data_IF_818977510010
#
_entry.id   IF_818977510010
#
_cell.length_a   1.000
_cell.length_b   1.000
_cell.length_c   1.000
_cell.angle_alpha   90.00
_cell.angle_beta   90.00
_cell.angle_gamma   90.00
#
_symmetry.space_group_name_H-M   'P 1'
#
loop_
_entity.id
_entity.type
_entity.pdbx_description
1 polymer ?
#
# COMPACT_ATOMS: atom_id res chain seq x y z
N UNK A 1 -28.69 21.76 31.02
CA UNK A 1 -27.03 21.36 32.02
C UNK A 1 -27.29 20.54 32.60
N UNK A 2 -26.37 19.32 32.36
CA UNK A 2 -26.36 18.07 32.80
C UNK A 2 -24.46 18.01 32.99
N UNK A 3 -24.26 18.17 34.73
CA UNK A 3 -23.05 17.82 34.89
C UNK A 3 -22.35 16.21 34.45
N UNK A 4 -21.79 16.02 33.54
CA UNK A 4 -21.43 14.53 33.17
C UNK A 4 -19.48 14.47 34.47
N UNK A 5 -20.11 13.67 35.33
CA UNK A 5 -18.43 13.52 36.08
C UNK A 5 -17.40 12.79 35.11
N UNK A 6 -16.24 13.38 35.43
CA UNK A 6 -15.23 13.37 34.73
C UNK A 6 -14.16 11.98 35.99
N UNK A 7 -14.00 10.60 35.59
CA UNK A 7 -12.95 10.13 35.97
C UNK A 7 -12.01 10.32 35.14
N UNK A 8 -10.78 10.13 36.36
CA UNK A 8 -9.25 10.37 36.16
C UNK A 8 -9.19 8.95 36.29
N UNK A 9 -8.33 8.42 35.11
CA UNK A 9 -7.27 7.20 35.87
C UNK A 9 -6.12 7.58 35.84
N UNK A 10 -5.28 7.69 36.78
CA UNK A 10 -4.01 7.54 37.01
C UNK A 10 -3.08 6.26 36.54
N UNK A 11 -2.57 6.44 35.51
CA UNK A 11 -1.68 4.87 35.29
C UNK A 11 -0.49 5.66 35.53
N UNK A 12 0.51 4.74 36.27
CA UNK A 12 1.57 4.92 37.13
C UNK A 12 2.75 4.42 35.71
N UNK A 13 3.19 5.34 35.05
CA UNK A 13 4.51 4.39 34.13
C UNK A 13 5.21 3.69 35.31
N UNK A 14 5.29 2.51 34.34
CA UNK A 14 6.61 1.57 34.73
C UNK A 14 7.36 1.44 33.66
N UNK A 15 8.99 1.38 33.83
CA UNK A 15 9.89 1.62 32.66
C UNK A 15 10.18 0.09 32.59
N UNK A 16 9.60 -0.09 31.32
CA UNK A 16 10.08 -1.58 30.71
C UNK A 16 11.44 -2.02 30.56
N UNK A 17 12.30 -2.82 31.13
CA UNK A 17 13.63 -3.21 31.51
C UNK A 17 13.56 -4.22 29.81
N UNK A 18 14.16 -4.17 28.99
CA UNK A 18 14.63 -4.42 27.78
C UNK A 18 15.74 -6.23 27.87
N UNK A 19 15.43 -7.37 27.89
CA UNK A 19 16.12 -8.28 27.99
C UNK A 19 17.56 -8.29 26.98
N UNK A 20 18.81 -8.13 26.89
CA UNK A 20 20.01 -8.91 26.94
C UNK A 20 19.61 -9.92 26.14
N UNK A 21 19.81 -10.09 24.59
CA UNK A 21 20.65 -11.27 24.26
C UNK A 21 22.00 -11.24 23.85
N UNK A 22 22.76 -12.17 24.09
CA UNK A 22 23.86 -12.25 23.42
C UNK A 22 23.84 -13.41 22.12
N UNK A 23 24.77 -13.05 21.38
CA UNK A 23 25.48 -13.58 20.10
C UNK A 23 25.70 -15.17 20.15
N UNK A 24 25.39 -16.00 19.76
CA UNK A 24 25.51 -17.44 19.30
C UNK A 24 26.23 -16.91 18.49
N UNK A 25 27.58 -17.90 18.59
CA UNK A 25 28.65 -17.81 17.26
C UNK A 25 28.40 -18.80 16.33
N UNK A 26 28.64 -18.92 15.31
CA UNK A 26 28.98 -19.38 13.90
C UNK A 26 29.67 -21.19 13.83
N UNK A 27 29.00 -21.85 13.10
CA UNK A 27 29.83 -23.00 12.86
C UNK A 27 30.04 -23.31 11.13
N UNK A 28 31.55 -23.92 11.04
CA UNK A 28 31.76 -23.92 9.76
C UNK A 28 31.75 -24.93 9.15
N UNK A 29 31.45 -24.73 7.56
CA UNK A 29 31.69 -25.58 6.60
C UNK A 29 31.51 -26.96 6.79
N UNK A 30 30.86 -27.69 6.13
CA UNK A 30 31.54 -29.17 5.32
C UNK A 30 30.58 -29.32 4.30
N UNK A 31 31.12 -29.96 3.02
CA UNK A 31 30.47 -29.93 1.77
C UNK A 31 31.09 -31.44 1.60
N UNK A 32 29.42 -32.54 1.53
CA UNK A 32 29.58 -33.61 0.78
C UNK A 32 28.21 -33.59 0.03
N UNK A 33 28.64 -33.79 -1.36
CA UNK A 33 28.04 -34.56 -2.16
C UNK A 33 27.15 -35.86 -2.18
N UNK A 34 26.08 -36.24 -2.02
CA UNK A 34 25.72 -37.42 -3.02
C UNK A 34 24.53 -37.76 -3.39
N UNK A 35 24.58 -38.45 -4.81
CA UNK A 35 23.65 -38.20 -6.06
C UNK A 35 22.53 -39.37 -5.73
N UNK A 36 21.75 -38.95 -6.21
CA UNK A 36 20.11 -40.04 -5.77
C UNK A 36 19.01 -39.53 -6.64
N UNK A 37 18.99 -40.51 -7.77
CA UNK A 37 18.02 -39.68 -9.11
C UNK A 37 16.76 -39.93 -8.20
N UNK A 38 15.82 -39.12 -9.31
CA UNK A 38 14.53 -38.83 -8.79
C UNK A 38 13.52 -40.12 -9.05
N UNK A 39 13.07 -41.21 -8.48
CA UNK A 39 12.06 -42.09 -8.68
C UNK A 39 10.56 -41.10 -8.76
N UNK A 40 10.76 -41.63 -10.19
CA UNK A 40 8.74 -41.04 -10.60
C UNK A 40 8.10 -41.96 -9.76
N UNK A 41 6.91 -41.11 -8.75
CA UNK A 41 5.14 -42.30 -8.74
C UNK A 41 4.72 -42.41 -9.75
N UNK A 42 4.74 -43.71 -10.51
CA UNK A 42 3.85 -44.40 -11.52
C UNK A 42 2.73 -44.56 -10.67
N UNK A 43 1.49 -43.64 -11.11
CA UNK A 43 0.14 -43.58 -11.31
C UNK A 43 -0.38 -45.37 -12.12
N UNK A 44 -0.58 -46.42 -11.75
CA UNK A 44 -1.34 -47.47 -12.13
C UNK A 44 -2.53 -47.26 -12.12
N UNK A 45 -3.64 -47.32 -12.81
CA UNK A 45 -4.75 -48.06 -13.23
C UNK A 45 -5.14 -49.15 -13.39
N UNK A 46 -5.98 -49.84 -12.08
CA UNK A 46 -5.79 -51.12 -12.28
C UNK A 46 -7.49 -51.52 -12.53
N UNK A 47 -8.30 -51.61 -13.69
CA UNK A 47 -9.31 -52.28 -13.72
C UNK A 47 -9.73 -53.41 -12.64
N UNK A 48 -10.59 -53.74 -11.54
CA UNK A 48 -11.22 -54.53 -10.98
C UNK A 48 -12.43 -54.88 -11.67
N UNK A 49 -12.70 -56.41 -11.18
CA UNK A 49 -13.91 -56.91 -11.94
C UNK A 49 -15.18 -56.18 -10.98
N UNK A 50 -16.36 -55.50 -11.59
CA UNK A 50 -17.14 -54.95 -11.12
C UNK A 50 -17.01 -53.74 -10.99
N UNK A 51 -16.94 -52.67 -11.81
CA UNK A 51 -17.06 -51.42 -12.60
C UNK A 51 -16.33 -50.28 -10.97
N UNK A 52 -15.65 -50.52 -10.34
CA UNK A 52 -14.92 -49.73 -9.49
C UNK A 52 -13.76 -49.42 -9.86
N UNK A 53 -13.00 -48.23 -10.11
CA UNK A 53 -11.53 -47.93 -10.09
C UNK A 53 -11.89 -47.40 -8.40
N UNK A 54 -10.83 -48.35 -8.03
CA UNK A 54 -10.04 -48.26 -6.64
C UNK A 54 -9.14 -47.54 -7.01
N UNK A 55 -8.58 -46.37 -6.65
CA UNK A 55 -7.35 -46.05 -6.42
C UNK A 55 -6.47 -46.01 -5.73
N UNK A 56 -5.35 -47.28 -5.36
CA UNK A 56 -4.86 -47.20 -4.22
C UNK A 56 -3.42 -46.93 -4.02
N UNK A 57 -3.31 -46.01 -3.32
CA UNK A 57 -2.17 -45.08 -3.42
C UNK A 57 -1.40 -46.19 -2.87
N UNK A 58 -0.97 -46.85 -2.82
CA UNK A 58 0.35 -47.64 -2.23
C UNK A 58 1.16 -46.93 -1.18
N UNK A 59 0.65 -47.78 0.17
CA UNK A 59 1.11 -47.38 1.17
C UNK A 59 1.23 -46.64 2.52
N UNK A 60 0.09 -45.71 2.44
CA UNK A 60 -0.37 -44.99 3.55
C UNK A 60 -2.12 -45.12 4.25
N UNK A 61 -2.26 -45.77 5.29
CA UNK A 61 -3.64 -45.29 5.71
C UNK A 61 -4.09 -44.45 5.42
N UNK A 62 -5.99 -44.61 5.36
CA UNK A 62 -6.79 -43.77 4.67
C UNK A 62 -6.56 -42.90 5.66
N UNK A 63 -5.67 -41.46 5.13
CA UNK A 63 -5.36 -40.17 5.12
C UNK A 63 -6.58 -39.69 4.11
N UNK A 64 -7.21 -38.84 4.80
CA UNK A 64 -8.77 -38.58 4.01
C UNK A 64 -7.55 -37.42 3.53
N UNK A 65 -7.95 -37.26 1.99
CA UNK A 65 -7.46 -37.07 0.90
C UNK A 65 -8.13 -35.50 1.12
N UNK A 66 -7.48 -33.86 1.11
CA UNK A 66 -7.56 -32.90 1.32
C UNK A 66 -8.98 -32.66 0.22
N UNK A 67 -9.95 -32.01 -0.30
CA UNK A 67 -10.46 -31.70 -1.26
C UNK A 67 -9.96 -30.86 -2.26
N UNK A 68 -8.50 -30.56 -2.04
CA UNK A 68 -7.69 -29.67 -2.95
C UNK A 68 -6.99 -31.19 -4.13
N UNK A 69 -6.95 -32.30 -3.27
CA UNK A 69 -6.34 -33.08 -3.49
C UNK A 69 -6.66 -34.34 -4.37
N UNK A 70 -8.04 -34.50 -4.23
CA UNK A 70 -9.24 -34.92 -4.92
C UNK A 70 -9.40 -34.55 -6.11
N UNK A 71 -9.51 -33.04 -5.89
CA UNK A 71 -10.01 -31.76 -7.06
C UNK A 71 -8.88 -32.03 -7.63
N UNK A 72 -7.32 -32.10 -7.23
CA UNK A 72 -6.85 -31.87 -8.41
C UNK A 72 -5.85 -33.34 -9.39
N UNK A 73 -6.69 -34.53 -9.26
CA UNK A 73 -6.99 -35.50 -9.48
C UNK A 73 -7.97 -35.63 -10.80
N UNK A 74 -9.18 -35.17 -10.17
CA UNK A 74 -10.50 -35.27 -11.17
C UNK A 74 -10.51 -33.79 -11.96
N UNK A 75 -9.71 -32.93 -11.59
CA UNK A 75 -9.99 -31.82 -12.74
C UNK A 75 -8.66 -32.26 -14.00
N UNK A 76 -8.67 -33.40 -14.43
CA UNK A 76 -7.51 -33.48 -15.76
C UNK A 76 -8.20 -34.22 -16.36
N UNK A 77 -7.78 -33.80 -18.23
CA UNK A 77 -9.17 -33.60 -18.88
C UNK A 77 -9.76 -34.93 -19.20
N UNK A 78 -9.65 -35.78 -19.21
CA UNK A 78 -9.93 -37.08 -18.92
C UNK A 78 -11.03 -38.16 -18.65
N UNK A 79 -12.28 -37.36 -18.25
CA UNK A 79 -13.50 -37.33 -17.16
C UNK A 79 -14.31 -37.55 -17.65
N UNK A 80 -14.83 -38.45 -18.60
CA UNK A 80 -16.43 -38.03 -19.36
C UNK A 80 -17.80 -38.16 -18.04
N UNK A 81 -19.23 -38.04 -18.79
CA UNK A 81 -19.80 -37.85 -17.98
C UNK A 81 -19.55 -38.67 -15.94
N UNK A 82 -19.38 -39.63 -16.18
CA UNK A 82 -18.90 -40.24 -14.58
C UNK A 82 -17.76 -39.79 -13.81
N UNK A 83 -17.01 -38.53 -14.07
CA UNK A 83 -16.52 -37.92 -13.41
C UNK A 83 -17.35 -37.03 -12.47
N UNK A 84 -18.34 -36.58 -13.00
CA UNK A 84 -18.92 -35.69 -12.13
C UNK A 84 -19.42 -36.01 -11.29
N UNK A 85 -20.13 -37.42 -10.88
CA UNK A 85 -20.62 -37.86 -10.10
C UNK A 85 -19.85 -38.29 -8.53
N UNK A 86 -18.35 -38.54 -8.94
CA UNK A 86 -17.25 -38.70 -8.04
C UNK A 86 -16.81 -37.17 -7.79
N UNK A 87 -16.73 -36.46 -8.83
CA UNK A 87 -16.29 -34.67 -7.56
C UNK A 87 -17.59 -34.36 -6.82
N UNK A 88 -18.79 -34.60 -7.49
CA UNK A 88 -20.13 -33.98 -6.54
C UNK A 88 -20.58 -35.10 -5.39
N UNK A 89 -20.01 -36.49 -5.33
CA UNK A 89 -19.59 -37.19 -4.12
C UNK A 89 -18.39 -36.69 -3.06
N UNK A 90 -17.25 -36.40 -3.64
CA UNK A 90 -16.17 -36.10 -2.69
C UNK A 90 -15.99 -34.67 -2.33
N UNK A 91 -16.63 -33.92 -2.79
CA UNK A 91 -17.40 -32.46 -2.20
C UNK A 91 -18.26 -32.05 -1.30
N UNK A 92 -19.21 -33.34 -1.01
CA UNK A 92 -20.21 -33.73 -0.60
C UNK A 92 -19.74 -34.07 1.18
N UNK A 93 -18.71 -34.65 0.48
CA UNK A 93 -17.89 -35.52 1.80
C UNK A 93 -17.18 -34.78 2.56
N UNK A 94 -16.52 -33.58 1.62
CA UNK A 94 -15.42 -32.44 2.29
C UNK A 94 -16.03 -32.05 3.26
N UNK A 95 -15.62 -31.38 4.48
CA UNK A 95 -15.54 -30.52 5.39
C UNK A 95 -16.06 -29.06 4.72
N UNK A 96 -16.74 -28.64 5.70
CA UNK A 96 -17.70 -26.45 4.72
C UNK A 96 -16.34 -25.77 4.43
N UNK A 97 -15.71 -25.94 5.36
CA UNK A 97 -14.33 -24.96 5.34
C UNK A 97 -13.26 -25.29 4.61
N UNK A 98 -13.11 -26.35 4.25
CA UNK A 98 -12.67 -27.32 2.88
C UNK A 98 -13.01 -26.64 1.42
N UNK A 99 -14.55 -26.67 1.24
CA UNK A 99 -15.25 -26.28 0.05
C UNK A 99 -15.21 -24.87 0.22
N UNK A 100 -15.13 -23.93 1.30
CA UNK A 100 -15.11 -22.23 1.35
C UNK A 100 -14.24 -22.04 0.20
N UNK A 101 -12.64 -22.53 1.28
CA UNK A 101 -11.30 -22.88 0.85
C UNK A 101 -11.00 -23.12 -0.29
N UNK A 102 -11.03 -24.02 -1.19
CA UNK A 102 -11.19 -24.22 -2.16
C UNK A 102 -12.24 -22.96 -3.67
N UNK A 103 -13.14 -23.06 -2.83
CA UNK A 103 -13.98 -21.81 -4.08
C UNK A 103 -13.44 -20.87 -3.91
N UNK A 104 -12.96 -20.36 -2.64
CA UNK A 104 -12.23 -18.75 -2.45
C UNK A 104 -11.25 -18.86 -3.17
N UNK A 105 -10.53 -19.82 -3.82
CA UNK A 105 -9.31 -19.53 -5.08
C UNK A 105 -9.35 -19.12 -6.18
N UNK A 106 -10.11 -18.30 -7.04
CA UNK A 106 -10.22 -18.01 -8.56
C UNK A 106 -9.57 -18.43 -9.31
N UNK A 107 -8.31 -19.69 -9.32
CA UNK A 107 -7.61 -20.35 -9.76
C UNK A 107 -8.70 -21.70 -10.26
N UNK A 108 -8.82 -22.02 -9.09
CA UNK A 108 -10.01 -23.35 -9.11
C UNK A 108 -11.00 -23.18 -9.76
N UNK A 109 -11.74 -21.89 -9.67
CA UNK A 109 -12.96 -22.26 -10.40
C UNK A 109 -12.79 -21.52 -11.16
N UNK A 110 -11.78 -20.93 -12.34
CA UNK A 110 -11.53 -21.36 -13.41
C UNK A 110 -11.20 -22.41 -14.37
N UNK A 111 -10.43 -22.87 -13.44
CA UNK A 111 -10.16 -24.53 -14.03
C UNK A 111 -11.23 -25.51 -14.07
N UNK A 112 -12.38 -25.32 -12.87
CA UNK A 112 -13.68 -25.89 -13.23
C UNK A 112 -14.67 -25.76 -14.43
N UNK A 113 -14.73 -24.37 -14.63
CA UNK A 113 -15.22 -23.90 -15.91
C UNK A 113 -14.37 -24.52 -17.15
N UNK A 114 -13.02 -24.62 -17.25
CA UNK A 114 -12.22 -24.63 -18.16
C UNK A 114 -12.50 -26.44 -18.84
N UNK A 115 -12.46 -27.47 -17.96
CA UNK A 115 -12.52 -29.28 -18.03
C UNK A 115 -14.08 -29.29 -17.65
N UNK A 116 -15.14 -28.66 -17.13
CA UNK A 116 -16.37 -29.11 -17.27
C UNK A 116 -17.38 -28.46 -18.25
N UNK A 117 -18.17 -29.25 -19.00
CA UNK A 117 -19.77 -28.12 -19.75
C UNK A 117 -19.94 -27.33 -18.54
N UNK A 118 -20.81 -26.09 -19.05
CA UNK A 118 -21.42 -25.11 -17.70
C UNK A 118 -22.71 -25.22 -17.36
N UNK A 119 -23.28 -26.58 -17.55
CA UNK A 119 -24.08 -27.06 -16.65
C UNK A 119 -24.06 -28.06 -15.52
N UNK A 120 -22.56 -28.76 -15.62
CA UNK A 120 -22.04 -29.42 -14.94
C UNK A 120 -20.94 -28.52 -13.88
N UNK A 121 -20.68 -27.44 -14.39
CA UNK A 121 -19.74 -26.53 -13.73
C UNK A 121 -20.42 -26.05 -12.57
N UNK A 122 -21.68 -25.71 -13.01
CA UNK A 122 -23.15 -25.45 -12.33
C UNK A 122 -23.53 -26.32 -10.67
N UNK A 123 -23.31 -27.52 -11.27
CA UNK A 123 -23.27 -28.60 -10.42
C UNK A 123 -22.75 -28.13 -9.23
N UNK A 124 -21.36 -28.20 -9.72
CA UNK A 124 -20.03 -28.66 -8.95
C UNK A 124 -20.01 -27.10 -7.91
N UNK A 125 -20.25 -25.87 -8.25
CA UNK A 125 -20.65 -24.79 -7.76
C UNK A 125 -21.26 -24.72 -6.54
N UNK A 126 -22.45 -25.40 -7.19
CA UNK A 126 -23.91 -25.53 -6.09
C UNK A 126 -23.51 -26.39 -5.00
N UNK A 127 -22.72 -27.68 -5.00
CA UNK A 127 -22.12 -28.49 -4.08
C UNK A 127 -21.28 -28.09 -3.37
N UNK A 128 -19.96 -27.12 -4.19
CA UNK A 128 -19.40 -26.16 -3.57
C UNK A 128 -19.88 -25.15 -2.35
N UNK A 129 -21.04 -24.35 -2.45
CA UNK A 129 -21.54 -23.02 -2.02
C UNK A 129 -22.66 -23.70 -0.97
N UNK A 130 -22.52 -24.91 -0.74
CA UNK A 130 -23.93 -25.08 0.26
C UNK A 130 -23.28 -25.00 1.50
N UNK A 131 -23.59 -23.17 1.49
CA UNK A 131 -23.39 -22.70 2.57
C UNK A 131 -24.67 -23.03 3.22
N UNK A 132 -24.46 -22.59 4.74
CA UNK A 132 -25.43 -22.38 5.69
C UNK A 132 -26.58 -21.70 5.07
N UNK A 133 -27.83 -21.67 5.46
CA UNK A 133 -29.10 -20.71 5.60
C UNK A 133 -28.25 -19.57 5.86
N UNK A 134 -28.73 -18.65 4.65
CA UNK A 134 -28.86 -16.95 4.71
C UNK A 134 -29.73 -16.55 5.88
N UNK A 135 -29.13 -16.18 6.76
CA UNK A 135 -29.99 -15.40 8.26
C UNK A 135 -29.89 -13.79 7.81
N UNK A 136 -30.98 -13.75 7.30
CA UNK A 136 -31.11 -12.00 6.64
C UNK A 136 -30.52 -11.14 8.46
N UNK A 137 -30.05 -10.18 8.18
CA UNK A 137 -29.02 -9.29 9.14
C UNK A 137 -29.25 -7.94 8.89
N UNK A 138 -28.80 -6.98 9.69
CA UNK A 138 -28.77 -5.32 9.48
C UNK A 138 -28.70 -4.84 8.11
N UNK A 139 -27.64 -5.41 7.61
CA UNK A 139 -27.31 -5.06 6.47
C UNK A 139 -28.71 -5.88 5.41
N UNK A 140 -29.26 -6.39 5.56
CA UNK A 140 -30.49 -6.98 4.48
C UNK A 140 -31.55 -5.54 4.98
N UNK A 141 -31.41 -5.16 6.47
CA UNK A 141 -32.49 -4.25 6.49
C UNK A 141 -32.13 -2.70 5.76
N UNK A 142 -31.03 -2.84 5.80
CA UNK A 142 -30.29 -1.36 5.07
C UNK A 142 -30.33 -1.44 3.56
N UNK A 143 -30.47 -2.74 2.89
CA UNK A 143 -30.61 -2.80 1.44
C UNK A 143 -32.30 -2.55 1.27
N UNK A 144 -33.18 -2.95 2.22
CA UNK A 144 -34.25 -2.69 2.18
C UNK A 144 -34.75 -1.28 2.03
N UNK A 145 -34.18 -0.58 3.03
CA UNK A 145 -34.48 0.78 3.38
C UNK A 145 -33.57 1.79 2.06
N UNK A 146 -32.85 1.33 1.17
CA UNK A 146 -32.07 2.07 0.19
C UNK A 146 -33.60 2.11 -0.99
N UNK A 147 -32.98 3.15 -1.64
CA UNK A 147 -34.07 3.67 -2.64
C UNK A 147 -33.91 2.64 -4.10
N UNK A 148 -34.97 2.48 -4.71
CA UNK A 148 -35.17 1.79 -6.02
C UNK A 148 -34.18 1.80 -6.78
N UNK A 149 -33.55 3.26 -7.26
CA UNK A 149 -32.34 3.26 -8.10
C UNK A 149 -30.94 2.74 -7.51
N UNK A 150 -30.74 2.88 -6.09
CA UNK A 150 -29.83 2.23 -5.21
C UNK A 150 -29.77 1.08 -5.36
N UNK A 151 -30.88 -0.21 -5.18
CA UNK A 151 -31.28 -1.11 -5.04
C UNK A 151 -30.22 -1.89 -6.37
N UNK A 152 -31.14 -0.93 -7.38
CA UNK A 152 -30.66 -1.78 -8.82
C UNK A 152 -29.46 -1.64 -9.68
N UNK A 153 -28.67 -0.75 -8.87
CA UNK A 153 -27.10 -0.52 -9.12
C UNK A 153 -26.51 -1.45 -8.08
N UNK A 154 -27.38 -1.69 -6.79
CA UNK A 154 -26.53 -3.42 -6.04
C UNK A 154 -27.05 -4.92 -6.68
N UNK A 155 -28.24 -4.89 -7.23
CA UNK A 155 -28.17 -5.97 -7.87
C UNK A 155 -27.53 -6.66 -8.82
N UNK A 156 -27.50 -5.22 -9.94
CA UNK A 156 -26.66 -5.32 -11.04
C UNK A 156 -25.24 -5.87 -10.56
N UNK A 157 -24.77 -5.20 -9.96
CA UNK A 157 -23.30 -5.61 -9.03
C UNK A 157 -23.40 -7.15 -8.42
N UNK A 158 -24.19 -7.14 -7.89
CA UNK A 158 -24.15 -8.47 -6.95
C UNK A 158 -24.28 -9.75 -8.35
N UNK A 159 -25.42 -9.25 -9.40
CA UNK A 159 -25.22 -10.02 -10.25
C UNK A 159 -23.92 -10.42 -11.26
N UNK A 160 -23.59 -9.25 -11.88
CA UNK A 160 -21.94 -9.46 -12.31
C UNK A 160 -21.39 -9.90 -11.55
N UNK A 161 -20.90 -10.15 -10.09
CA UNK A 161 -19.80 -10.36 -9.20
C UNK A 161 -20.16 -11.77 -9.69
N UNK A 162 -21.59 -12.45 -8.81
CA UNK A 162 -21.51 -13.61 -8.84
C UNK A 162 -21.69 -14.86 -10.37
N UNK A 163 -21.95 -14.11 -11.35
CA UNK A 163 -21.97 -14.65 -12.47
C UNK A 163 -20.26 -14.70 -12.99
N UNK A 164 -19.57 -13.58 -12.42
CA UNK A 164 -18.01 -14.05 -12.81
C UNK A 164 -17.34 -14.72 -11.69
N UNK A 165 -17.87 -15.11 -10.48
CA UNK A 165 -17.81 -16.25 -9.40
C UNK A 165 -18.24 -17.52 -9.87
N UNK A 166 -19.26 -17.81 -10.69
CA UNK A 166 -20.09 -18.91 -10.66
C UNK A 166 -20.20 -19.29 -12.24
N UNK A 167 -20.33 -18.35 -13.02
CA UNK A 167 -20.90 -18.93 -14.22
C UNK A 167 -22.17 -18.84 -14.85
N UNK A 168 -23.11 -18.28 -13.71
CA UNK A 168 -24.12 -18.43 -13.59
C UNK A 168 -25.10 -17.25 -13.77
N UNK A 169 -25.23 -16.60 -14.91
CA UNK A 169 -26.23 -15.71 -15.97
C UNK A 169 -27.64 -15.41 -15.62
N UNK A 170 -28.52 -14.96 -14.76
CA UNK A 170 -29.87 -14.72 -15.04
C UNK A 170 -30.49 -14.64 -13.72
N UNK A 171 -31.82 -14.58 -13.83
CA UNK A 171 -32.25 -14.73 -12.78
C UNK A 171 -32.66 -15.88 -11.67
N UNK A 172 -32.41 -15.83 -10.83
CA UNK A 172 -32.61 -16.79 -10.04
C UNK A 172 -33.85 -17.26 -9.17
N UNK A 173 -33.96 -18.56 -9.21
CA UNK A 173 -35.28 -19.29 -8.86
C UNK A 173 -35.40 -19.94 -7.62
N UNK A 174 -35.84 -19.36 -6.31
CA UNK A 174 -35.80 -19.25 -5.18
C UNK A 174 -36.84 -20.59 -5.05
N UNK A 175 -37.86 -21.22 -5.80
CA UNK A 175 -38.46 -22.73 -5.42
C UNK A 175 -37.53 -23.88 -6.18
N UNK A 176 -36.37 -23.66 -7.15
CA UNK A 176 -35.68 -24.45 -7.28
C UNK A 176 -34.42 -24.71 -6.56
N UNK A 177 -34.47 -26.22 -6.08
CA UNK A 177 -33.52 -26.30 -4.96
C UNK A 177 -32.08 -26.51 -5.81
N UNK A 178 -31.70 -26.44 -7.09
CA UNK A 178 -30.34 -26.17 -7.67
C UNK A 178 -30.12 -24.59 -7.99
N UNK A 179 -30.68 -23.52 -7.50
CA UNK A 179 -30.39 -22.17 -7.61
C UNK A 179 -30.43 -21.91 -5.66
N UNK A 180 -31.23 -22.18 -4.66
CA UNK A 180 -31.16 -22.03 -3.42
C UNK A 180 -29.16 -21.38 -3.35
N UNK A 181 -28.25 -22.24 -3.49
CA UNK A 181 -26.75 -22.07 -3.08
C UNK A 181 -26.49 -20.89 -3.87
N UNK A 182 -26.45 -20.67 -5.00
CA UNK A 182 -26.30 -19.32 -5.86
C UNK A 182 -27.24 -18.44 -5.18
N UNK A 183 -28.65 -18.28 -4.94
CA UNK A 183 -29.60 -17.38 -4.18
C UNK A 183 -28.99 -16.66 -3.03
N UNK A 184 -28.58 -17.78 -2.31
CA UNK A 184 -27.87 -17.49 -0.61
C UNK A 184 -26.44 -16.84 -1.23
N UNK A 185 -25.56 -17.06 -2.15
CA UNK A 185 -24.09 -16.24 -2.16
C UNK A 185 -24.92 -14.79 -2.56
N UNK A 186 -25.41 -15.14 -3.53
CA UNK A 186 -26.08 -13.88 -4.18
C UNK A 186 -26.46 -12.73 -3.03
N UNK A 187 -26.99 -12.98 -2.09
CA UNK A 187 -27.30 -12.18 -0.80
C UNK A 187 -26.20 -11.76 0.22
N UNK A 188 -25.32 -12.79 0.38
CA UNK A 188 -23.97 -12.41 0.83
C UNK A 188 -23.25 -11.30 0.09
N UNK A 189 -23.11 -11.49 -1.11
CA UNK A 189 -22.43 -10.64 -2.01
C UNK A 189 -23.24 -8.95 -2.22
N UNK A 190 -24.55 -8.83 -1.83
CA UNK A 190 -25.60 -8.17 -1.94
C UNK A 190 -24.96 -6.97 -0.35
N UNK A 191 -24.83 -8.04 0.59
CA UNK A 191 -24.64 -7.13 1.88
C UNK A 191 -23.08 -6.98 1.95
N UNK A 192 -22.22 -7.18 1.46
CA UNK A 192 -21.04 -6.52 1.20
C UNK A 192 -20.99 -5.38 0.42
N UNK A 193 -21.69 -5.14 -0.64
CA UNK A 193 -21.85 -4.05 -1.53
C UNK A 193 -22.69 -3.09 -0.70
N UNK A 194 -23.89 -3.34 -0.05
CA UNK A 194 -24.09 -2.82 0.74
C UNK A 194 -23.81 -2.07 1.59
N UNK A 195 -22.71 -2.66 2.20
CA UNK A 195 -21.82 -2.33 3.85
C UNK A 195 -20.58 -1.30 3.11
N UNK A 196 -20.68 -1.71 1.83
CA UNK A 196 -19.75 -0.46 0.95
C UNK A 196 -20.31 0.11 0.56
N UNK A 197 -21.42 0.39 0.22
CA UNK A 197 -22.13 1.89 -0.30
C UNK A 197 -22.66 2.71 0.95
N UNK A 198 -22.54 1.93 2.29
CA UNK A 198 -23.04 2.48 3.36
C UNK A 198 -21.57 3.20 4.16
N UNK A 199 -20.56 2.75 3.79
CA UNK A 199 -18.69 2.94 4.36
C UNK A 199 -18.79 4.32 3.28
N UNK A 200 -19.20 4.43 1.89
CA UNK A 200 -18.93 5.46 1.09
C UNK A 200 -19.63 6.72 1.34
N UNK A 201 -20.76 6.58 1.36
CA UNK A 201 -22.10 7.58 2.18
C UNK A 201 -21.38 8.42 3.36
N UNK A 202 -21.31 7.11 4.61
CA UNK A 202 -20.69 7.87 5.57
C UNK A 202 -19.12 8.47 5.40
N UNK A 203 -18.46 7.92 4.83
CA UNK A 203 -17.11 9.05 4.48
C UNK A 203 -17.52 10.28 3.57
N UNK A 204 -19.11 10.69 2.66
CA UNK A 204 -19.41 11.25 1.70
C UNK A 204 -19.96 12.78 2.75
N UNK A 205 -20.65 12.17 3.44
CA UNK A 205 -21.40 12.62 4.55
C UNK A 205 -19.98 13.57 5.78
N UNK A 206 -19.10 12.72 6.04
CA UNK A 206 -18.01 12.91 6.76
C UNK A 206 -17.36 14.20 5.84
N UNK A 207 -16.97 14.00 4.53
CA UNK A 207 -16.24 14.81 4.18
C UNK A 207 -16.73 16.18 4.03
N UNK A 208 -18.33 16.29 3.51
CA UNK A 208 -19.23 17.50 3.64
C UNK A 208 -19.40 18.07 4.74
N UNK A 209 -19.47 17.35 5.98
CA UNK A 209 -18.93 18.17 7.49
C UNK A 209 -18.04 18.64 7.98
N UNK A 210 -16.80 17.71 7.74
CA UNK A 210 -15.81 18.01 7.65
C UNK A 210 -15.44 19.98 7.11
N UNK A 211 -15.32 20.17 5.86
CA UNK A 211 -15.43 21.24 4.93
C UNK A 211 -16.12 22.04 5.58
N UNK A 212 -17.60 21.86 5.97
CA UNK A 212 -18.18 22.63 6.62
C UNK A 212 -18.05 23.64 8.24
N UNK A 213 -16.86 22.63 8.88
CA UNK A 213 -16.31 23.11 9.89
C UNK A 213 -15.51 23.73 9.40
N UNK A 214 -14.76 23.37 8.42
CA UNK A 214 -13.50 24.01 7.76
C UNK A 214 -14.10 25.82 7.57
N UNK A 215 -14.87 25.77 7.26
CA UNK A 215 -15.58 27.13 6.48
C UNK A 215 -16.53 27.92 7.66
N UNK A 216 -16.64 27.51 8.75
CA UNK A 216 -17.15 28.22 10.08
C UNK A 216 -16.21 28.79 10.76
N UNK A 217 -14.39 28.42 10.80
CA UNK A 217 -13.77 29.27 11.66
C UNK A 217 -13.57 28.41 13.10
N UNK A 218 -14.15 27.33 13.06
CA UNK A 218 -14.17 27.01 14.07
C UNK A 218 -12.92 25.94 14.54
N UNK A 219 -11.87 26.55 14.87
CA UNK A 219 -10.54 25.60 14.57
C UNK A 219 -10.23 24.30 15.57
N UNK A 220 -11.04 24.79 16.43
CA UNK A 220 -10.97 23.37 17.59
C UNK A 220 -11.78 22.79 17.68
N UNK A 221 -13.08 22.76 17.18
CA UNK A 221 -13.95 21.68 16.90
C UNK A 221 -13.01 20.82 15.81
N UNK A 222 -12.85 21.43 14.37
CA UNK A 222 -12.09 21.07 13.26
C UNK A 222 -10.96 20.14 13.37
N UNK A 223 -10.20 21.03 14.68
CA UNK A 223 -8.78 19.55 15.08
C UNK A 223 -9.33 18.59 15.58
N UNK A 224 -10.23 19.09 16.65
CA UNK A 224 -10.90 17.76 17.69
C UNK A 224 -11.64 16.41 16.64
N UNK A 225 -12.10 17.00 15.63
CA UNK A 225 -12.99 16.21 14.72
C UNK A 225 -12.22 15.02 14.21
N UNK A 226 -10.78 15.91 13.59
CA UNK A 226 -10.01 15.02 12.43
C UNK A 226 -9.32 14.23 13.48
N UNK A 227 -9.04 14.87 14.54
CA UNK A 227 -8.13 13.59 15.52
C UNK A 227 -8.97 12.50 15.74
N UNK A 228 -10.37 12.68 16.51
CA UNK A 228 -11.44 11.34 16.99
C UNK A 228 -11.45 10.53 15.69
N UNK A 229 -11.32 10.75 14.09
CA UNK A 229 -10.91 9.72 13.28
C UNK A 229 -10.20 8.69 13.45
N UNK A 230 -10.78 7.02 12.84
CA UNK A 230 -10.00 6.77 12.92
C UNK A 230 -9.03 6.43 11.65
N UNK A 231 -8.08 5.71 11.51
CA UNK A 231 -6.82 5.26 10.79
C UNK A 231 -7.17 5.26 9.16
N UNK A 232 -8.89 4.58 8.88
CA UNK A 232 -9.21 4.33 7.94
C UNK A 232 -9.62 5.31 7.00
N UNK A 233 -10.64 5.81 8.30
CA UNK A 233 -11.30 7.11 8.03
C UNK A 233 -10.27 8.46 7.52
N UNK A 234 -9.18 8.86 8.72
CA UNK A 234 -8.01 9.45 7.76
C UNK A 234 -7.33 9.12 6.70
N UNK A 235 -7.27 8.35 6.03
CA UNK A 235 -6.75 7.80 4.98
C UNK A 235 -7.41 7.94 3.91
N UNK A 236 -8.86 7.68 4.13
CA UNK A 236 -10.19 7.87 2.80
C UNK A 236 -9.90 9.59 2.93
N UNK A 237 -10.00 9.89 3.84
CA UNK A 237 -10.08 11.83 3.36
C UNK A 237 -8.94 12.35 3.00
N UNK A 238 -7.43 11.86 3.53
CA UNK A 238 -6.35 12.48 2.72
C UNK A 238 -6.11 12.08 1.65
N UNK A 239 -6.70 10.91 1.15
CA UNK A 239 -6.56 10.20 -0.24
C UNK A 239 -7.49 10.83 -1.55
N UNK A 240 -8.34 11.71 -1.05
CA UNK A 240 -8.69 12.74 -1.80
C UNK A 240 -8.80 13.83 -2.37
N UNK A 241 -8.15 14.07 -3.69
CA UNK A 241 -7.34 15.15 -3.47
C UNK A 241 -8.61 16.48 -3.63
N UNK A 242 -9.62 16.50 -3.87
CA UNK A 242 -10.81 17.30 -3.90
C UNK A 242 -11.27 17.82 -2.89
N UNK A 243 -11.28 16.80 -1.72
CA UNK A 243 -11.58 17.13 -0.44
C UNK A 243 -10.31 18.27 -0.11
N UNK A 244 -9.47 17.02 -0.57
CA UNK A 244 -7.44 18.17 0.63
C UNK A 244 -7.50 19.29 -0.35
N UNK A 245 -7.95 19.61 -1.42
CA UNK A 245 -7.54 21.12 -1.67
C UNK A 245 -9.25 22.10 -1.19
N UNK A 246 -10.32 21.31 -1.02
CA UNK A 246 -11.56 22.03 -0.41
C UNK A 246 -11.03 22.41 0.57
N UNK A 247 -10.27 21.78 2.11
CA UNK A 247 -9.71 22.23 2.95
C UNK A 247 -8.80 23.37 2.66
N UNK A 248 -7.90 23.16 1.65
CA UNK A 248 -6.99 24.23 1.55
C UNK A 248 -7.70 25.58 0.98
N UNK A 249 -8.90 25.77 0.46
CA UNK A 249 -9.63 26.89 -0.20
C UNK A 249 -10.04 27.13 1.37
N UNK A 250 -10.21 26.80 2.18
CA UNK A 250 -11.16 27.34 3.52
C UNK A 250 -10.56 27.85 4.79
N UNK A 251 -9.19 27.21 4.78
CA UNK A 251 -8.41 27.60 5.52
C UNK A 251 -7.28 28.58 5.45
N UNK A 252 -6.54 29.37 6.41
CA UNK A 252 -5.19 29.59 6.45
C UNK A 252 -4.25 28.45 6.17
N UNK A 253 -2.67 28.57 5.92
CA UNK A 253 -2.28 27.76 5.16
C UNK A 253 -1.46 27.25 6.47
N UNK A 254 -1.09 27.73 7.83
CA UNK A 254 -0.94 26.87 9.08
C UNK A 254 -1.90 25.94 9.76
N UNK A 255 -3.40 26.25 9.38
CA UNK A 255 -4.23 25.20 9.47
C UNK A 255 -4.38 24.45 8.72
N UNK A 256 -4.47 24.50 7.38
CA UNK A 256 -4.69 24.01 6.22
C UNK A 256 -2.98 22.75 6.97
N UNK A 257 -2.02 22.97 6.95
CA UNK A 257 -0.84 22.30 7.06
C UNK A 257 -1.33 21.26 8.45
N UNK A 258 -1.59 21.73 9.58
CA UNK A 258 -1.61 20.87 10.79
C UNK A 258 -3.28 19.91 10.29
N UNK A 259 -4.12 20.26 9.63
CA UNK A 259 -5.46 19.24 9.38
C UNK A 259 -4.33 18.77 8.48
N UNK A 260 -3.50 18.53 7.34
CA UNK A 260 -3.18 17.44 6.68
C UNK A 260 -2.07 16.43 7.50
N UNK A 261 -1.51 17.16 8.30
CA UNK A 261 -0.46 16.05 9.16
C UNK A 261 -1.56 15.26 10.65
N UNK A 262 -2.83 16.02 10.91
CA UNK A 262 -3.75 15.11 11.88
C UNK A 262 -4.46 14.15 10.79
N UNK A 263 -4.70 14.03 9.48
CA UNK A 263 -4.79 13.40 8.60
C UNK A 263 -3.67 12.39 8.43
N UNK A 264 -3.03 12.01 8.76
CA UNK A 264 -1.56 11.62 8.23
C UNK A 264 -0.71 11.99 7.54
N UNK A 265 -0.62 12.67 6.52
CA UNK A 265 0.38 13.44 6.35
C UNK A 265 1.77 13.51 7.03
N UNK A 266 3.45 13.11 6.47
CA UNK A 266 4.31 13.29 7.36
C UNK A 266 5.48 13.80 6.24
N UNK A 267 6.44 14.75 6.42
CA UNK A 267 7.91 14.54 5.72
C UNK A 267 7.91 13.18 6.09
N UNK A 268 9.30 12.90 4.74
CA UNK A 268 9.84 11.61 4.59
C UNK A 268 11.15 12.18 5.52
N UNK A 269 11.54 11.21 6.15
CA UNK A 269 13.07 11.26 7.02
C UNK A 269 14.37 10.96 5.60
N UNK A 270 15.24 11.56 5.92
CA UNK A 270 16.52 11.75 5.46
C UNK A 270 16.84 10.35 4.57
N UNK A 271 16.84 9.55 5.34
CA UNK A 271 17.16 7.71 4.82
C UNK A 271 16.02 7.88 3.70
N UNK A 272 14.46 7.86 4.24
CA UNK A 272 13.64 7.72 3.06
C UNK A 272 13.55 8.37 1.94
N UNK A 273 14.00 9.35 2.15
CA UNK A 273 14.22 10.46 1.27
C UNK A 273 15.67 9.95 0.17
N UNK A 274 16.37 9.08 0.56
CA UNK A 274 17.58 9.09 -0.11
C UNK A 274 17.56 7.69 -0.83
N UNK A 275 16.55 6.63 -0.38
CA UNK A 275 15.98 5.58 -1.29
C UNK A 275 14.66 5.60 -1.89
N UNK A 276 14.46 6.96 -1.78
CA UNK A 276 12.92 7.34 -2.71
C UNK A 276 13.19 7.45 -4.11
N UNK A 277 12.62 6.36 -5.22
CA UNK A 277 13.01 6.87 -6.93
C UNK A 277 12.80 8.05 -7.45
N UNK A 278 12.13 8.69 -6.96
CA UNK A 278 11.95 9.98 -7.68
C UNK A 278 13.13 11.22 -7.42
N UNK A 279 13.20 10.82 -5.93
CA UNK A 279 14.54 11.32 -5.38
C UNK A 279 16.35 10.93 -6.07
N UNK A 280 16.03 9.61 -5.92
CA UNK A 280 17.37 9.12 -6.89
C UNK A 280 17.39 9.58 -8.51
N UNK A 281 16.40 9.37 -8.86
CA UNK A 281 16.49 10.34 -10.44
C UNK A 281 16.57 11.87 -10.46
N UNK A 282 16.41 12.41 -9.19
CA UNK A 282 16.47 14.19 -8.86
C UNK A 282 17.76 14.70 -8.63
N UNK A 283 18.85 13.08 -8.33
CA UNK A 283 20.01 13.54 -7.69
C UNK A 283 20.77 13.08 -9.05
N UNK A 284 20.37 12.04 -9.74
CA UNK A 284 20.82 11.67 -11.03
C UNK A 284 21.05 12.83 -12.10
N UNK A 285 19.81 13.24 -12.21
CA UNK A 285 19.79 14.41 -13.14
C UNK A 285 20.59 15.67 -12.70
N UNK A 286 20.65 16.05 -11.62
CA UNK A 286 21.59 16.91 -11.45
C UNK A 286 23.10 16.72 -10.98
N UNK A 287 23.44 15.47 -11.09
CA UNK A 287 25.07 14.79 -11.25
C UNK A 287 25.39 14.63 -12.55
N UNK A 288 24.46 14.80 -13.55
CA UNK A 288 25.20 14.35 -15.01
C UNK A 288 24.98 16.14 -15.31
N UNK A 289 23.99 16.90 -15.01
CA UNK A 289 24.50 18.58 -14.63
C UNK A 289 25.61 19.53 -14.44
N UNK A 290 25.93 18.66 -12.82
CA UNK A 290 27.22 19.04 -12.57
C UNK A 290 28.44 18.89 -13.33
N UNK A 291 28.64 18.54 -14.25
CA UNK A 291 29.44 18.17 -16.16
C UNK A 291 30.60 17.54 -14.85
N UNK A 292 30.89 16.35 -13.91
CA UNK A 292 31.78 15.76 -12.84
C UNK A 292 32.77 15.13 -13.78
N UNK A 293 32.90 14.91 -15.02
CA UNK A 293 34.26 14.60 -15.53
C UNK A 293 34.83 16.13 -16.02
N UNK A 294 34.41 17.17 -16.75
CA UNK A 294 35.00 18.57 -16.66
C UNK A 294 36.23 19.07 -15.20
N UNK A 295 36.98 19.57 -15.83
CA UNK A 295 37.85 20.39 -15.05
C UNK A 295 36.77 21.60 -13.59
N UNK A 296 37.06 22.12 -12.93
CA UNK A 296 36.59 22.57 -12.13
C UNK A 296 36.30 24.25 -12.73
N UNK A 297 35.11 24.81 -12.69
CA UNK A 297 34.56 25.58 -13.45
C UNK A 297 35.50 26.67 -12.50
N UNK A 298 36.23 27.75 -13.06
CA UNK A 298 36.72 29.02 -12.54
C UNK A 298 35.75 30.31 -12.69
N UNK A 299 34.66 30.40 -12.51
CA UNK A 299 33.89 31.39 -13.20
C UNK A 299 32.87 31.54 -13.29
N UNK A 300 32.12 31.83 -13.44
CA UNK A 300 30.55 31.96 -13.31
C UNK A 300 30.20 32.15 -14.95
N UNK A 301 30.76 32.29 -15.86
CA UNK A 301 31.00 32.40 -17.25
C UNK A 301 31.62 31.38 -17.86
N UNK A 302 31.88 30.11 -17.17
CA UNK A 302 32.70 29.03 -17.08
C UNK A 302 31.75 27.94 -17.01
N UNK A 303 30.57 28.11 -16.12
CA UNK A 303 29.67 27.10 -15.85
C UNK A 303 29.30 26.12 -16.71
N UNK A 304 28.66 26.27 -18.06
CA UNK A 304 29.09 25.35 -19.04
C UNK A 304 29.95 24.68 -19.39
N UNK A 305 31.08 24.72 -19.12
CA UNK A 305 32.45 24.30 -19.65
C UNK A 305 33.33 23.70 -18.48
N UNK A 306 32.71 23.86 -17.36
CA UNK A 306 33.68 22.75 -16.07
C UNK A 306 32.40 22.56 -14.96
N UNK A 307 32.98 21.07 -14.57
CA UNK A 307 32.63 21.22 -13.01
C UNK A 307 31.76 22.23 -11.80
N UNK A 308 30.91 22.25 -11.54
CA UNK A 308 29.97 23.19 -9.98
C UNK A 308 29.01 22.38 -9.75
N UNK A 309 28.64 22.40 -8.56
CA UNK A 309 27.94 22.27 -7.92
C UNK A 309 25.96 22.01 -8.08
N UNK A 310 25.29 21.37 -8.12
CA UNK A 310 24.27 21.52 -8.23
C UNK A 310 23.24 21.11 -7.50
N UNK A 311 21.44 21.28 -7.51
CA UNK A 311 21.17 20.78 -6.27
C UNK A 311 19.90 21.62 -6.32
N UNK A 312 19.12 21.61 -5.28
CA UNK A 312 18.08 22.29 -4.82
C UNK A 312 17.43 21.52 -3.37
N UNK A 313 15.97 22.10 -3.99
CA UNK A 313 14.49 21.69 -2.80
C UNK A 313 13.78 20.55 -3.06
N UNK A 314 13.80 19.77 -1.82
CA UNK A 314 12.59 18.65 -2.04
C UNK A 314 11.36 19.23 -0.97
N UNK A 315 10.25 19.78 -1.87
CA UNK A 315 9.37 19.31 -1.12
C UNK A 315 7.81 18.42 -0.98
N UNK A 316 7.28 18.58 0.05
CA UNK A 316 5.94 17.52 0.04
C UNK A 316 4.50 18.03 -0.21
N UNK A 317 3.91 18.21 -1.37
CA UNK A 317 2.52 18.64 -1.56
C UNK A 317 1.63 17.70 -0.72
N UNK A 318 1.08 18.75 0.32
CA UNK A 318 0.09 18.25 1.02
C UNK A 318 -0.64 17.85 0.39
N UNK A 319 -1.71 18.29 -0.48
CA UNK A 319 -2.81 18.01 -1.68
C UNK A 319 -2.75 17.11 -1.59
N UNK A 320 -1.65 16.54 -2.45
CA UNK A 320 -1.04 15.20 -3.56
C UNK A 320 -0.54 14.03 -2.44
N UNK A 321 -0.05 14.26 -2.01
CA UNK A 321 1.30 13.82 -1.49
C UNK A 321 2.53 13.17 -1.72
N UNK A 322 2.46 13.81 -3.35
CA UNK A 322 3.66 13.70 -3.89
C UNK A 322 5.22 14.79 -3.60
N UNK A 323 6.19 14.51 -3.92
CA UNK A 323 7.58 14.82 -3.90
C UNK A 323 7.65 15.88 -5.09
N UNK A 324 7.73 16.98 -4.93
CA UNK A 324 8.20 18.43 -6.14
C UNK A 324 9.82 18.43 -5.72
N UNK A 325 10.11 18.92 -6.94
CA UNK A 325 11.70 19.50 -6.92
C UNK A 325 11.68 20.96 -6.90
N UNK A 326 12.33 21.85 -6.55
CA UNK A 326 12.97 23.05 -7.08
C UNK A 326 14.35 22.89 -7.25
N UNK A 327 15.44 23.00 -8.33
CA UNK A 327 16.64 23.89 -8.57
C UNK A 327 17.14 24.77 -8.21
N UNK A 328 17.69 24.82 -7.61
CA UNK A 328 18.56 26.27 -7.34
C UNK A 328 18.96 27.04 -8.38
N UNK A 329 18.71 28.45 -8.67
CA UNK A 329 18.99 28.89 -9.86
C UNK A 329 20.42 29.65 -9.77
N UNK A 330 20.75 29.75 -8.53
CA UNK A 330 22.12 30.51 -8.37
C UNK A 330 22.92 30.00 -7.47
N UNK A 331 24.27 30.15 -8.13
CA UNK A 331 25.73 29.71 -7.96
C UNK A 331 26.46 30.81 -7.41
N UNK A 332 26.92 30.60 -6.20
CA UNK A 332 28.31 31.66 -5.38
C UNK A 332 29.61 31.29 -5.95
N UNK A 333 30.66 32.32 -6.26
CA UNK A 333 31.81 32.03 -6.55
C UNK A 333 32.40 32.38 -5.45
N UNK A 334 32.92 31.17 -4.66
CA UNK A 334 34.10 30.97 -3.41
C UNK A 334 35.35 31.70 -3.69
N UNK A 335 36.08 32.70 -3.25
CA UNK A 335 37.27 32.47 -3.87
C UNK A 335 37.85 32.72 -2.35
N UNK A 336 38.75 31.98 -2.11
CA UNK A 336 39.92 31.74 -1.31
C UNK A 336 40.93 32.07 -1.03
N UNK A 337 41.76 32.95 -0.20
CA UNK A 337 43.28 33.51 -0.88
C UNK A 337 44.25 32.41 -0.91
N UNK A 338 44.70 32.22 -1.96
CA UNK A 338 45.41 31.17 -2.54
C UNK A 338 45.03 29.87 -3.33
N UNK A 339 43.82 29.85 -3.81
CA UNK A 339 43.32 28.87 -4.01
C UNK A 339 42.47 29.49 -5.39
N UNK A 340 42.21 28.21 -6.12
CA UNK A 340 41.31 28.84 -7.64
C UNK A 340 40.32 28.87 -7.03
N UNK A 341 38.92 29.89 -7.59
CA UNK A 341 37.45 30.15 -6.91
C UNK A 341 36.57 28.74 -7.43
N UNK A 342 35.67 28.53 -6.19
CA UNK A 342 34.98 27.22 -6.11
C UNK A 342 33.67 27.58 -6.44
N UNK A 343 32.77 26.39 -7.01
CA UNK A 343 31.80 27.08 -7.12
C UNK A 343 30.31 26.29 -6.97
N UNK A 344 30.15 27.00 -5.91
CA UNK A 344 28.92 26.50 -4.47
C UNK A 344 27.65 26.89 -5.01
N UNK A 345 26.72 26.00 -5.06
CA UNK A 345 25.28 26.03 -4.45
C UNK A 345 24.57 26.95 -3.49
N UNK A 346 24.01 28.30 -4.24
CA UNK A 346 23.20 29.13 -3.29
C UNK A 346 21.75 28.49 -2.61
N UNK A 347 21.47 27.60 -1.64
CA UNK A 347 20.62 26.73 -0.96
C UNK A 347 19.91 28.30 -0.03
N UNK A 348 20.48 28.94 0.70
CA UNK A 348 19.69 29.60 1.88
C UNK A 348 18.45 30.17 1.33
N UNK A 349 17.93 30.67 0.01
CA UNK A 349 16.56 31.06 0.23
C UNK A 349 15.73 30.32 -1.14
N UNK A 350 14.79 28.81 -0.60
CA UNK A 350 14.13 28.30 -1.19
C UNK A 350 12.99 28.97 -1.74
N UNK A 351 12.18 28.67 -3.29
CA UNK A 351 11.22 29.48 -3.10
C UNK A 351 10.01 29.03 -2.56
N UNK A 352 9.09 29.46 -1.94
CA UNK A 352 7.41 28.83 -1.84
C UNK A 352 6.72 28.57 -2.89
N UNK A 353 6.47 27.14 -2.27
CA UNK A 353 5.77 26.38 -3.47
C UNK A 353 4.48 25.79 -2.77
N UNK A 354 3.44 26.15 -4.29
CA UNK A 354 1.65 26.08 -3.67
C UNK A 354 1.27 24.66 -3.21
N UNK A 355 0.66 24.83 -2.14
CA UNK A 355 0.24 23.22 -1.43
C UNK A 355 1.25 22.54 -1.18
N UNK A 356 2.64 23.03 -0.64
CA UNK A 356 3.76 22.46 -0.65
C UNK A 356 4.48 23.07 0.73
N UNK A 357 5.27 21.70 1.37
CA UNK A 357 6.30 22.35 2.40
C UNK A 357 7.72 21.70 2.41
N UNK A 358 8.73 22.76 2.34
CA UNK A 358 9.99 21.87 1.96
C UNK A 358 10.46 21.02 3.00
N UNK A 359 10.96 19.62 2.82
CA UNK A 359 11.25 18.46 3.72
C UNK A 359 12.76 18.53 3.66
N UNK A 360 13.12 18.72 2.58
CA UNK A 360 15.10 18.37 2.65
C UNK A 360 15.70 19.08 1.61
N UNK A 361 16.95 19.49 1.50
CA UNK A 361 17.60 20.33 0.28
C UNK A 361 18.25 18.49 -0.09
N UNK A 362 18.93 19.45 -0.90
CA UNK A 362 19.89 18.15 -1.92
C UNK A 362 21.24 18.84 -2.81
N UNK A 363 22.14 18.55 -2.72
CA UNK A 363 23.00 19.04 -3.99
C UNK A 363 23.78 17.91 -4.12
N UNK A 364 24.90 17.94 -4.98
CA UNK A 364 26.26 17.35 -5.31
C UNK A 364 27.63 17.46 -5.29
N UNK A 365 28.31 16.95 -5.40
CA UNK A 365 29.73 16.85 -4.82
C UNK A 365 30.52 16.67 -6.14
N UNK A 366 30.69 17.28 -7.34
CA UNK A 366 31.04 16.29 -8.83
C UNK A 366 32.68 16.34 -8.56
N UNK A 367 33.00 15.61 -7.63
CA UNK A 367 34.29 15.49 -7.29
C UNK A 367 34.91 14.05 -8.01
N UNK A 368 35.93 14.30 -8.64
CA UNK A 368 36.41 13.09 -8.85
C UNK A 368 37.14 12.17 -7.79
N UNK A 369 37.37 10.75 -7.69
CA UNK A 369 37.84 9.92 -7.20
C UNK A 369 39.19 10.43 -6.29
N UNK A 370 39.40 10.90 -4.87
CA UNK A 370 41.11 11.17 -4.68
C UNK A 370 40.97 12.56 -4.13
N UNK A 371 40.19 13.46 -5.46
CA UNK A 371 40.53 14.78 -5.31
C UNK A 371 39.90 15.79 -4.29
N UNK A 372 38.82 15.40 -3.38
CA UNK A 372 38.34 16.03 -2.21
C UNK A 372 38.21 14.71 -1.14
N UNK A 373 37.72 15.70 -0.37
CA UNK A 373 36.82 14.52 1.04
C UNK A 373 35.51 13.91 0.59
N UNK A 374 35.24 12.61 0.78
CA UNK A 374 34.23 12.07 0.62
C UNK A 374 33.09 12.57 1.65
N UNK A 375 31.83 12.64 0.89
CA UNK A 375 30.50 13.01 1.92
C UNK A 375 30.75 14.67 2.26
N UNK A 376 29.57 15.09 3.14
CA UNK A 376 29.81 16.42 3.25
C UNK A 376 30.67 17.25 4.32
N UNK A 377 30.71 18.56 3.65
CA UNK A 377 31.79 19.40 4.05
C UNK A 377 31.24 19.58 5.83
N UNK A 378 32.42 20.63 6.38
CA UNK A 378 31.94 21.21 7.83
C UNK A 378 30.79 21.89 7.48
N UNK A 379 30.58 23.27 6.83
CA UNK A 379 29.83 24.33 6.28
C UNK A 379 28.64 23.43 5.95
N UNK A 380 28.07 22.30 5.02
CA UNK A 380 26.92 21.68 4.71
C UNK A 380 26.55 21.36 6.28
N UNK A 381 27.48 20.59 7.32
CA UNK A 381 26.40 20.03 8.47
C UNK A 381 25.95 21.98 9.11
N UNK A 382 26.91 22.71 9.15
CA UNK A 382 26.88 24.44 9.50
C UNK A 382 25.31 24.85 9.19
N UNK A 383 25.65 24.20 7.93
CA UNK A 383 24.07 25.41 6.95
C UNK A 383 23.09 23.97 7.09
N UNK A 384 23.02 22.99 7.31
CA UNK A 384 21.69 22.33 7.37
C UNK A 384 20.65 22.74 8.74
N UNK A 385 22.16 22.41 9.48
CA UNK A 385 21.14 22.17 11.17
C UNK A 385 20.48 23.67 11.59
N UNK A 386 20.99 24.57 10.89
CA UNK A 386 20.04 26.00 11.16
C UNK A 386 18.75 26.11 9.91
N UNK A 387 18.65 24.73 8.72
CA UNK A 387 17.46 24.71 7.89
C UNK A 387 16.18 24.24 8.47
N UNK A 388 16.84 23.05 9.80
CA UNK A 388 15.82 22.42 10.48
C UNK A 388 14.74 21.24 9.70
N UNK A 389 15.87 20.86 8.39
CA UNK A 389 15.55 19.96 7.76
C UNK A 389 16.43 19.39 7.06
N UNK A 390 17.01 17.50 6.91
CA UNK A 390 17.56 16.85 6.40
C UNK A 390 18.44 17.38 5.07
N UNK A 391 19.36 17.06 4.96
CA UNK A 391 19.97 17.39 3.80
C UNK A 391 20.83 16.33 2.79
N UNK A 392 20.44 16.44 1.85
CA UNK A 392 20.79 15.14 0.97
C UNK A 392 22.07 15.24 0.13
N UNK A 393 23.28 14.70 0.10
CA UNK A 393 24.42 14.70 -0.62
C UNK A 393 24.85 13.50 -1.63
N UNK A 394 24.70 13.66 -2.92
CA UNK A 394 25.73 13.01 -3.89
C UNK A 394 26.79 13.20 -4.18
N UNK A 395 27.41 12.36 -4.20
CA UNK A 395 29.21 12.34 -4.34
C UNK A 395 29.25 11.07 -5.50
N UNK A 396 30.45 11.03 -6.05
CA UNK A 396 30.96 9.83 -6.99
C UNK A 396 30.93 8.10 -6.33
N UNK A 397 30.65 8.70 -5.15
CA UNK A 397 30.63 7.41 -4.15
C UNK A 397 29.11 6.85 -4.17
N UNK A 398 28.47 7.75 -3.18
CA UNK A 398 26.83 7.42 -2.85
C UNK A 398 26.57 8.66 -2.66
N UNK A 399 25.30 8.39 -2.02
CA UNK A 399 24.13 9.43 -1.49
C UNK A 399 24.29 9.45 0.15
N UNK A 400 24.63 10.89 0.81
CA UNK A 400 24.70 10.60 1.95
C UNK A 400 22.97 10.90 2.61
N UNK A 401 22.89 11.28 4.10
CA UNK A 401 22.07 11.65 4.75
C UNK A 401 23.07 12.68 5.25
N UNK A 402 22.96 13.85 5.90
CA UNK A 402 23.22 14.54 6.53
C UNK A 402 22.50 15.61 7.34
N UNK A 403 23.01 16.42 9.03
CA UNK A 403 22.19 17.18 9.60
C UNK A 403 21.91 16.47 10.64
N UNK A 404 21.60 17.07 11.71
CA UNK A 404 21.34 16.78 13.18
C UNK A 404 19.48 16.39 12.85
N UNK A 405 18.78 16.81 12.12
CA UNK A 405 17.20 16.84 11.96
C UNK A 405 16.79 15.33 10.93
N UNK A 406 16.68 14.07 11.86
CA UNK A 406 16.56 13.45 10.23
C UNK A 406 15.07 13.82 10.17
N UNK A 407 14.37 14.70 9.90
CA UNK A 407 12.79 15.04 9.18
C UNK A 407 12.36 16.36 9.72
N UNK A 408 11.43 17.04 8.54
CA UNK A 408 10.47 18.40 9.38
C UNK A 408 9.72 17.64 10.36
N UNK A 409 9.95 17.97 11.51
CA UNK A 409 8.80 17.45 12.61
C UNK A 409 7.28 17.92 12.20
N UNK A 410 7.44 19.10 12.15
CA UNK A 410 6.13 19.53 12.06
C UNK A 410 6.11 20.63 10.60
N UNK A 411 4.51 20.21 10.01
CA UNK A 411 4.38 20.70 8.73
C UNK A 411 3.72 21.70 8.32
N UNK A 412 3.00 22.37 9.80
CA UNK A 412 2.34 23.55 9.76
C UNK A 412 3.47 24.52 10.20
N UNK A 413 3.90 25.96 10.16
CA UNK A 413 4.73 26.95 9.79
C UNK A 413 5.19 27.46 8.58
N UNK A 414 6.28 27.90 8.51
CA UNK A 414 6.57 28.30 7.17
C UNK A 414 7.03 27.51 6.24
N UNK A 415 6.63 27.76 5.03
CA UNK A 415 6.82 26.71 3.88
C UNK A 415 7.93 26.31 3.39
N UNK A 416 8.42 27.21 3.87
CA UNK A 416 10.08 27.32 3.40
C UNK A 416 11.29 26.54 4.44
N UNK A 417 11.96 27.30 5.36
CA UNK A 417 12.53 26.81 6.19
C UNK A 417 11.83 26.94 7.61
N UNK A 418 11.63 25.99 8.05
CA UNK A 418 11.06 25.93 9.65
C UNK A 418 12.34 26.42 10.24
N UNK A 419 11.85 28.18 10.40
CA UNK A 419 12.96 28.55 11.04
C UNK A 419 12.35 28.66 12.60
N UNK A 420 13.39 28.08 13.70
CA UNK A 420 13.30 27.81 15.04
C UNK A 420 12.90 29.68 15.54
#
# INVERSE_FOLDING_TARGET
>A
MAKRRRRTHDYAEEPLQQPYLKPVGDPETDTQSDHASPAGNILQLHQSRGNQYVMRVLGKDTATLSLKDVMATHLAPALGSSGLDIVLKDIRAATISEREEFYADATNRKKIREVFPADDARLIFGALLKDPPYIPGELSEEYHALDESEKAVIDEKANKQLEAETGVAGPLDWSNSEDKPFARRWLRIRDTLVETLIAEKVTAALKEWVLELAGSGDKETLVFTLDTLDKSEKLALRSDKAFMEGLRDKLAWEDFANCAQILGRRALTGEELKDHPAVIQQLNDAWEDSLPMLPPATSKDDIENGNHEEGGWIYLNLVTGKLEFRKADKLRVIVHAGTPPEMAIDLSLPPEVDDAVLIANYHIHPNEEGVYAEGPSGEDYTTIDSYGVPGLLKDWVKVWVYGTVPMRLNLAGNRTYPMF
#
